data_IF_128198059143
#
_entry.id   IF_128198059143
#
_cell.length_a   1.000
_cell.length_b   1.000
_cell.length_c   1.000
_cell.angle_alpha   90.00
_cell.angle_beta   90.00
_cell.angle_gamma   90.00
#
_symmetry.space_group_name_H-M   'P 1'
#
loop_
_entity.id
_entity.type
_entity.pdbx_description
1 polymer ?
2 non-polymer ?
3 water ?
#
# COMPACT_ATOMS: atom_id res chain seq x y z
N UNK A 4 -7.24 -5.81 -19.05
CA UNK A 4 -8.59 -5.61 -18.44
C UNK A 4 -9.49 -6.82 -18.85
N UNK A 5 -10.14 -7.45 -17.86
CA UNK A 5 -11.06 -8.56 -18.20
C UNK A 5 -12.34 -7.97 -18.78
N UNK A 6 -13.04 -8.72 -19.69
CA UNK A 6 -14.41 -8.27 -20.04
C UNK A 6 -15.29 -8.26 -18.79
N UNK A 7 -16.17 -7.28 -18.71
CA UNK A 7 -17.04 -7.16 -17.53
C UNK A 7 -17.92 -8.43 -17.40
N UNK A 8 -18.07 -8.95 -16.18
CA UNK A 8 -18.98 -10.06 -15.91
C UNK A 8 -20.19 -9.43 -15.20
N UNK A 9 -21.38 -9.74 -15.68
CA UNK A 9 -22.64 -9.32 -15.01
C UNK A 9 -23.22 -10.51 -14.30
N UNK A 10 -23.60 -10.30 -13.04
CA UNK A 10 -24.15 -11.39 -12.27
C UNK A 10 -25.35 -10.85 -11.51
N UNK A 11 -26.52 -11.36 -11.85
CA UNK A 11 -27.70 -11.06 -11.04
C UNK A 11 -27.59 -11.89 -9.78
N UNK A 12 -27.46 -11.25 -8.62
CA UNK A 12 -27.31 -12.03 -7.39
C UNK A 12 -28.72 -12.43 -6.86
N UNK A 13 -29.62 -11.46 -6.92
CA UNK A 13 -31.05 -11.67 -6.51
C UNK A 13 -31.85 -10.51 -7.07
N UNK A 14 -33.15 -10.45 -6.75
CA UNK A 14 -33.98 -9.37 -7.27
C UNK A 14 -33.75 -7.98 -6.72
N UNK A 15 -32.82 -7.85 -5.77
CA UNK A 15 -32.33 -6.52 -5.38
C UNK A 15 -30.96 -6.17 -5.98
N UNK A 16 -30.04 -7.13 -6.03
CA UNK A 16 -28.61 -6.84 -6.39
C UNK A 16 -28.11 -7.48 -7.68
N UNK A 17 -27.49 -6.65 -8.51
CA UNK A 17 -26.66 -7.13 -9.63
C UNK A 17 -25.23 -6.59 -9.50
N UNK A 18 -24.26 -7.47 -9.72
CA UNK A 18 -22.84 -7.10 -9.60
C UNK A 18 -22.20 -7.09 -10.96
N UNK A 19 -21.31 -6.12 -11.22
CA UNK A 19 -20.53 -6.05 -12.46
C UNK A 19 -19.08 -6.02 -12.10
N UNK A 20 -18.30 -7.04 -12.50
CA UNK A 20 -16.85 -7.14 -12.08
C UNK A 20 -15.92 -6.97 -13.27
N UNK A 21 -14.92 -6.10 -13.14
CA UNK A 21 -13.81 -6.08 -14.08
C UNK A 21 -12.50 -6.10 -13.28
N UNK A 22 -11.50 -6.81 -13.78
CA UNK A 22 -10.16 -6.78 -13.20
C UNK A 22 -9.20 -6.12 -14.16
N UNK A 23 -8.38 -5.18 -13.68
CA UNK A 23 -7.43 -4.50 -14.55
C UNK A 23 -6.02 -4.58 -13.94
N UNK A 24 -5.01 -4.74 -14.79
CA UNK A 24 -3.62 -4.81 -14.31
C UNK A 24 -2.78 -3.74 -14.99
N UNK A 25 -1.90 -3.07 -14.24
CA UNK A 25 -0.87 -2.27 -14.93
C UNK A 25 0.35 -2.33 -14.09
N UNK A 26 1.50 -2.27 -14.75
CA UNK A 26 2.71 -2.46 -14.05
C UNK A 26 3.84 -1.70 -14.72
N UNK A 27 4.89 -1.49 -13.94
CA UNK A 27 6.15 -1.02 -14.49
C UNK A 27 7.15 -2.06 -14.07
N UNK A 28 7.76 -2.78 -15.04
CA UNK A 28 8.61 -3.86 -14.59
C UNK A 28 10.03 -3.44 -14.18
N UNK A 29 10.53 -2.30 -14.69
CA UNK A 29 11.81 -1.72 -14.24
C UNK A 29 11.72 -1.30 -12.74
N UNK A 30 10.64 -0.62 -12.39
CA UNK A 30 10.44 -0.25 -10.96
C UNK A 30 9.93 -1.38 -10.08
N UNK A 31 9.42 -2.44 -10.69
CA UNK A 31 8.94 -3.58 -9.90
C UNK A 31 7.75 -3.16 -9.03
N UNK A 32 6.80 -2.46 -9.70
CA UNK A 32 5.51 -2.07 -9.11
C UNK A 32 4.43 -2.56 -10.04
N UNK A 33 3.48 -3.31 -9.47
CA UNK A 33 2.33 -3.88 -10.21
C UNK A 33 1.04 -3.56 -9.48
N UNK A 34 0.06 -3.06 -10.25
CA UNK A 34 -1.27 -2.81 -9.67
C UNK A 34 -2.24 -3.87 -10.24
N UNK A 35 -2.95 -4.54 -9.35
CA UNK A 35 -3.96 -5.52 -9.76
C UNK A 35 -5.20 -4.92 -9.10
N UNK A 36 -6.13 -4.46 -9.95
CA UNK A 36 -7.32 -3.71 -9.42
C UNK A 36 -8.57 -4.45 -9.76
N UNK A 37 -9.41 -4.64 -8.74
CA UNK A 37 -10.70 -5.35 -8.92
C UNK A 37 -11.78 -4.31 -8.73
N UNK A 38 -12.52 -4.03 -9.81
CA UNK A 38 -13.63 -3.06 -9.80
C UNK A 38 -14.94 -3.86 -9.70
N UNK A 39 -15.69 -3.65 -8.62
CA UNK A 39 -17.02 -4.25 -8.49
C UNK A 39 -18.05 -3.16 -8.43
N UNK A 40 -18.92 -3.07 -9.44
CA UNK A 40 -20.00 -2.09 -9.38
C UNK A 40 -21.20 -2.83 -8.88
N UNK A 41 -21.88 -2.19 -7.95
CA UNK A 41 -23.09 -2.77 -7.34
C UNK A 41 -24.30 -1.95 -7.82
N UNK A 42 -25.26 -2.62 -8.44
CA UNK A 42 -26.54 -1.99 -8.79
C UNK A 42 -27.56 -2.58 -7.78
N UNK A 43 -28.09 -1.73 -6.91
CA UNK A 43 -29.02 -2.15 -5.84
C UNK A 43 -30.35 -1.43 -6.13
N UNK A 44 -31.37 -2.21 -6.47
CA UNK A 44 -32.73 -1.65 -6.67
C UNK A 44 -33.26 -0.80 -5.53
N UNK A 45 -32.79 -1.07 -4.31
CA UNK A 45 -33.26 -0.36 -3.15
C UNK A 45 -32.44 0.84 -2.71
N UNK A 46 -31.42 1.21 -3.50
CA UNK A 46 -30.53 2.33 -3.18
C UNK A 46 -30.28 3.15 -4.42
N UNK A 47 -30.47 4.45 -4.26
CA UNK A 47 -30.46 5.32 -5.41
C UNK A 47 -29.06 5.90 -5.75
N UNK A 48 -27.99 5.32 -5.20
CA UNK A 48 -26.62 5.62 -5.72
C UNK A 48 -26.00 4.37 -6.28
N UNK A 49 -25.14 4.53 -7.29
CA UNK A 49 -24.28 3.46 -7.78
C UNK A 49 -23.12 3.34 -6.80
N UNK A 50 -22.70 2.11 -6.53
CA UNK A 50 -21.55 1.90 -5.62
C UNK A 50 -20.46 1.15 -6.37
N UNK A 51 -19.22 1.64 -6.26
CA UNK A 51 -18.08 0.92 -6.77
C UNK A 51 -17.18 0.54 -5.60
N UNK A 52 -16.90 -0.74 -5.48
CA UNK A 52 -15.92 -1.25 -4.46
C UNK A 52 -14.70 -1.57 -5.27
N UNK A 53 -13.63 -0.80 -5.04
CA UNK A 53 -12.38 -0.97 -5.78
C UNK A 53 -11.35 -1.56 -4.85
N UNK A 54 -10.88 -2.78 -5.18
CA UNK A 54 -9.80 -3.41 -4.42
C UNK A 54 -8.50 -3.18 -5.16
N UNK A 55 -7.50 -2.66 -4.44
CA UNK A 55 -6.16 -2.39 -4.98
C UNK A 55 -5.19 -3.41 -4.39
N UNK A 56 -4.65 -4.27 -5.24
CA UNK A 56 -3.69 -5.33 -4.81
C UNK A 56 -2.46 -5.28 -5.74
N UNK A 57 -1.61 -6.32 -5.73
CA UNK A 57 -0.37 -6.32 -6.54
C UNK A 57 0.90 -6.32 -5.68
N UNK A 58 1.89 -5.51 -6.08
CA UNK A 58 3.24 -5.58 -5.55
C UNK A 58 3.90 -4.22 -5.61
N UNK A 59 4.63 -3.89 -4.54
CA UNK A 59 5.58 -2.77 -4.61
C UNK A 59 6.87 -3.33 -4.04
N UNK A 60 7.87 -3.47 -4.88
CA UNK A 60 9.16 -3.99 -4.36
C UNK A 60 9.76 -2.87 -3.47
N UNK A 61 10.56 -3.27 -2.44
CA UNK A 61 11.20 -2.33 -1.52
C UNK A 61 12.29 -1.51 -2.19
N UNK A 62 12.84 -2.04 -3.28
CA UNK A 62 13.98 -1.41 -3.97
C UNK A 62 15.31 -1.73 -3.29
N UNK A 63 15.30 -2.62 -2.29
CA UNK A 63 16.54 -2.98 -1.56
C UNK A 63 17.56 -3.63 -2.49
N UNK A 64 18.85 -3.30 -2.31
CA UNK A 64 19.94 -4.05 -2.91
C UNK A 64 21.01 -4.16 -1.82
N UNK A 65 21.72 -5.28 -1.82
CA UNK A 65 22.77 -5.52 -0.81
C UNK A 65 23.85 -4.46 -0.91
N UNK A 66 24.40 -4.06 0.26
CA UNK A 66 25.61 -3.20 0.25
C UNK A 66 26.79 -3.92 -0.36
N UNK A 67 27.81 -3.18 -0.76
CA UNK A 67 28.97 -3.82 -1.31
C UNK A 67 29.76 -4.40 -0.09
N UNK A 68 29.97 -5.73 -0.03
CA UNK A 68 30.62 -6.30 1.17
C UNK A 68 32.07 -5.90 1.36
N UNK A 69 32.69 -5.39 0.31
CA UNK A 69 34.12 -4.92 0.40
C UNK A 69 34.29 -3.55 1.06
N UNK A 70 33.21 -2.77 1.18
CA UNK A 70 33.26 -1.45 1.85
C UNK A 70 33.86 -1.64 3.23
N UNK A 71 34.98 -0.97 3.50
CA UNK A 71 35.70 -1.26 4.72
C UNK A 71 35.31 -0.41 5.95
N UNK A 72 35.40 0.92 5.83
CA UNK A 72 35.15 1.78 7.02
C UNK A 72 33.84 2.55 6.93
N UNK A 73 33.15 2.42 5.80
CA UNK A 73 31.89 3.13 5.59
C UNK A 73 31.09 2.32 4.61
N UNK A 74 29.80 2.10 4.88
CA UNK A 74 28.98 1.43 3.89
C UNK A 74 27.55 1.95 3.93
N UNK A 75 26.74 1.52 2.97
CA UNK A 75 25.36 2.01 2.89
C UNK A 75 24.55 1.07 2.01
N UNK A 76 23.21 1.12 2.15
CA UNK A 76 22.29 0.46 1.22
C UNK A 76 20.98 1.23 1.29
N UNK A 77 20.13 0.99 0.29
CA UNK A 77 18.79 1.57 0.27
C UNK A 77 17.76 0.47 0.63
N UNK A 78 16.68 0.91 1.29
CA UNK A 78 15.68 -0.06 1.77
C UNK A 78 14.31 0.59 1.75
N UNK A 79 13.27 -0.24 1.91
CA UNK A 79 11.88 0.28 1.81
C UNK A 79 11.36 0.89 3.10
N UNK A 80 11.53 2.19 3.25
CA UNK A 80 11.16 2.86 4.49
C UNK A 80 9.66 3.00 4.66
N UNK A 81 8.96 3.24 3.56
CA UNK A 81 7.52 3.50 3.66
C UNK A 81 6.88 3.22 2.28
N UNK A 82 5.66 2.70 2.33
CA UNK A 82 4.86 2.49 1.12
C UNK A 82 3.63 3.35 1.20
N UNK A 83 3.29 4.02 0.09
CA UNK A 83 2.11 4.86 0.01
C UNK A 83 1.18 4.33 -1.07
N UNK A 84 -0.13 4.22 -0.74
CA UNK A 84 -1.14 3.83 -1.80
C UNK A 84 -2.28 4.86 -1.73
N UNK A 85 -2.73 5.40 -2.85
CA UNK A 85 -3.89 6.25 -2.81
C UNK A 85 -4.79 6.00 -3.98
N UNK A 86 -6.07 6.37 -3.79
CA UNK A 86 -7.07 6.25 -4.85
C UNK A 86 -7.77 7.56 -4.86
N UNK A 87 -7.82 8.21 -6.03
CA UNK A 87 -8.52 9.50 -6.03
C UNK A 87 -9.49 9.63 -7.19
N UNK A 88 -10.57 10.33 -6.93
CA UNK A 88 -11.59 10.57 -7.94
C UNK A 88 -11.38 11.97 -8.53
N UNK A 89 -11.36 12.05 -9.86
CA UNK A 89 -11.34 13.35 -10.56
C UNK A 89 -12.54 13.49 -11.50
N UNK A 90 -12.73 14.72 -11.98
CA UNK A 90 -13.63 15.01 -13.11
C UNK A 90 -15.13 14.68 -12.97
N UNK A 91 -15.68 14.60 -11.75
CA UNK A 91 -17.15 14.45 -11.60
C UNK A 91 -17.61 14.66 -10.16
N UNK A 92 -18.33 15.74 -9.91
CA UNK A 92 -18.80 16.05 -8.54
C UNK A 92 -19.89 15.11 -7.98
N UNK A 93 -20.48 14.30 -8.85
CA UNK A 93 -21.45 13.34 -8.42
C UNK A 93 -20.78 12.03 -7.95
N UNK A 94 -19.44 12.00 -7.94
CA UNK A 94 -18.66 10.85 -7.41
C UNK A 94 -17.95 11.26 -6.13
N UNK A 95 -18.04 10.40 -5.10
CA UNK A 95 -17.38 10.66 -3.83
C UNK A 95 -16.79 9.39 -3.28
N UNK A 96 -15.64 9.53 -2.62
CA UNK A 96 -15.05 8.37 -1.89
C UNK A 96 -15.81 8.34 -0.56
N UNK A 97 -16.51 7.23 -0.25
CA UNK A 97 -17.42 7.24 0.92
C UNK A 97 -17.02 6.28 2.06
N UNK A 98 -16.15 5.34 1.73
CA UNK A 98 -15.70 4.31 2.67
C UNK A 98 -14.45 3.63 2.16
N UNK A 99 -13.78 2.92 3.04
CA UNK A 99 -12.48 2.33 2.70
C UNK A 99 -12.04 1.40 3.82
N UNK A 100 -11.12 0.49 3.47
CA UNK A 100 -10.53 -0.47 4.44
C UNK A 100 -9.06 -0.70 4.11
N UNK A 101 -8.18 -0.71 5.13
CA UNK A 101 -8.51 -0.37 6.51
C UNK A 101 -8.90 1.07 6.79
N UNK A 102 -9.62 1.22 7.90
CA UNK A 102 -10.21 2.48 8.26
C UNK A 102 -9.45 3.18 9.39
N UNK A 103 -8.74 2.40 10.22
CA UNK A 103 -8.06 2.92 11.44
C UNK A 103 -6.61 2.51 11.43
N UNK A 104 -5.78 3.26 12.16
CA UNK A 104 -4.34 2.97 12.30
C UNK A 104 -4.18 1.52 12.71
N UNK A 105 -3.16 0.84 12.20
CA UNK A 105 -3.07 -0.57 12.49
C UNK A 105 -1.59 -1.00 12.36
N UNK A 106 -1.03 -1.46 13.48
CA UNK A 106 0.33 -1.98 13.45
C UNK A 106 0.42 -3.49 13.77
N UNK A 107 -0.69 -4.23 13.53
CA UNK A 107 -0.70 -5.70 13.68
C UNK A 107 0.14 -6.32 12.58
N UNK A 108 0.70 -7.48 12.83
CA UNK A 108 1.63 -8.09 11.84
C UNK A 108 0.95 -8.48 10.54
N UNK A 109 -0.35 -8.76 10.63
CA UNK A 109 -1.12 -9.07 9.44
C UNK A 109 -2.45 -8.35 9.55
N UNK A 110 -2.82 -7.66 8.48
CA UNK A 110 -4.10 -6.95 8.42
C UNK A 110 -5.09 -7.85 7.67
N UNK A 111 -6.22 -8.18 8.27
CA UNK A 111 -7.22 -9.07 7.61
C UNK A 111 -8.56 -8.54 7.94
N UNK A 112 -9.27 -8.03 6.94
CA UNK A 112 -10.58 -7.38 7.19
C UNK A 112 -11.54 -7.70 6.05
N UNK A 113 -12.85 -7.56 6.33
CA UNK A 113 -13.89 -7.75 5.30
C UNK A 113 -14.66 -6.45 5.20
N UNK A 114 -14.94 -6.02 3.98
CA UNK A 114 -15.83 -4.89 3.77
C UNK A 114 -17.10 -5.44 3.15
N UNK A 115 -18.23 -5.16 3.80
CA UNK A 115 -19.53 -5.77 3.38
C UNK A 115 -20.46 -4.68 2.88
N UNK A 116 -21.29 -5.01 1.89
CA UNK A 116 -22.31 -4.11 1.42
C UNK A 116 -23.62 -4.80 1.77
N UNK A 117 -24.53 -4.04 2.38
CA UNK A 117 -25.86 -4.56 2.75
C UNK A 117 -26.90 -3.94 1.86
N UNK A 118 -27.97 -4.70 1.59
CA UNK A 118 -29.08 -4.19 0.82
C UNK A 118 -29.46 -2.79 1.35
N UNK A 119 -29.61 -1.84 0.43
CA UNK A 119 -30.01 -0.49 0.84
C UNK A 119 -28.86 0.51 0.95
N UNK A 120 -27.63 0.02 0.81
CA UNK A 120 -26.45 0.88 0.71
C UNK A 120 -25.48 0.92 1.86
N UNK A 121 -25.79 0.31 2.99
CA UNK A 121 -24.88 0.38 4.15
C UNK A 121 -23.59 -0.40 3.91
N UNK A 122 -22.46 0.19 4.32
CA UNK A 122 -21.14 -0.48 4.27
C UNK A 122 -20.70 -0.74 5.70
N UNK A 123 -20.20 -1.95 5.98
CA UNK A 123 -19.62 -2.26 7.28
C UNK A 123 -18.23 -2.89 7.07
N UNK A 124 -17.35 -2.68 8.02
CA UNK A 124 -16.00 -3.27 7.96
C UNK A 124 -15.91 -4.13 9.21
N UNK A 125 -15.56 -5.39 9.05
CA UNK A 125 -15.33 -6.28 10.18
C UNK A 125 -13.92 -6.85 10.13
N UNK A 126 -13.40 -7.10 11.33
CA UNK A 126 -12.10 -7.65 11.50
C UNK A 126 -12.15 -9.13 11.17
N UNK A 127 -11.11 -9.63 10.52
CA UNK A 127 -11.01 -11.04 10.16
C UNK A 127 -11.59 -11.29 8.77
N UNK A 128 -11.41 -12.51 8.24
CA UNK A 128 -11.87 -12.85 6.86
C UNK A 128 -13.17 -13.67 6.84
N UNK A 129 -13.64 -14.12 8.00
CA UNK A 129 -14.93 -14.86 8.05
C UNK A 129 -16.13 -14.11 7.49
N UNK A 130 -16.14 -12.79 7.67
CA UNK A 130 -17.20 -11.88 7.17
C UNK A 130 -17.43 -11.94 5.67
N UNK A 131 -16.40 -12.36 4.93
CA UNK A 131 -16.43 -12.51 3.49
C UNK A 131 -16.32 -13.95 3.05
N UNK A 132 -16.30 -14.85 4.04
CA UNK A 132 -16.39 -16.28 3.79
C UNK A 132 -17.72 -16.89 4.26
N UNK A 133 -18.36 -16.26 5.24
CA UNK A 133 -19.67 -16.73 5.70
C UNK A 133 -20.77 -16.38 4.67
N UNK A 134 -20.40 -15.54 3.69
CA UNK A 134 -21.27 -14.97 2.66
C UNK A 134 -22.54 -14.30 3.17
N UNK A 135 -22.56 -13.71 4.38
CA UNK A 135 -23.79 -13.08 4.98
C UNK A 135 -24.19 -11.70 4.44
N UNK A 136 -23.29 -11.09 3.67
CA UNK A 136 -23.62 -9.75 3.17
C UNK A 136 -24.01 -9.93 1.74
N UNK A 137 -24.81 -9.00 1.21
CA UNK A 137 -25.17 -9.09 -0.20
C UNK A 137 -23.95 -9.08 -1.12
N UNK A 138 -22.90 -8.33 -0.74
CA UNK A 138 -21.63 -8.32 -1.49
C UNK A 138 -20.54 -8.09 -0.44
N UNK A 139 -19.42 -8.80 -0.54
CA UNK A 139 -18.23 -8.43 0.32
C UNK A 139 -16.91 -8.59 -0.40
N UNK A 140 -15.88 -7.92 0.13
CA UNK A 140 -14.57 -7.96 -0.45
C UNK A 140 -13.62 -7.99 0.76
N UNK A 141 -12.46 -8.64 0.63
CA UNK A 141 -11.59 -8.80 1.80
C UNK A 141 -10.24 -8.13 1.49
N UNK A 142 -9.55 -7.77 2.57
CA UNK A 142 -8.14 -7.37 2.46
C UNK A 142 -7.33 -8.29 3.39
N UNK A 143 -6.12 -8.61 2.92
CA UNK A 143 -5.24 -9.55 3.65
C UNK A 143 -3.84 -9.19 3.25
N UNK A 144 -3.10 -8.60 4.19
CA UNK A 144 -1.69 -8.30 3.92
C UNK A 144 -0.83 -8.35 5.16
N UNK A 145 0.41 -8.75 4.92
CA UNK A 145 1.46 -8.80 5.94
C UNK A 145 2.17 -7.46 6.01
N UNK A 146 2.50 -7.02 7.23
CA UNK A 146 3.26 -5.72 7.38
C UNK A 146 4.06 -5.74 8.66
N UNK A 147 4.64 -6.90 8.96
CA UNK A 147 5.36 -7.08 10.21
C UNK A 147 6.45 -5.97 10.38
N UNK A 148 6.36 -5.28 11.51
CA UNK A 148 7.27 -4.17 11.92
C UNK A 148 6.87 -2.81 11.36
N UNK A 149 5.84 -2.79 10.52
CA UNK A 149 5.38 -1.60 9.89
C UNK A 149 4.01 -1.18 10.47
N UNK A 150 3.61 0.04 10.16
CA UNK A 150 2.33 0.54 10.63
C UNK A 150 1.57 1.21 9.50
N UNK A 151 0.28 0.89 9.40
CA UNK A 151 -0.65 1.50 8.44
C UNK A 151 -1.36 2.65 9.11
N UNK A 152 -1.35 3.80 8.42
CA UNK A 152 -2.12 4.93 8.85
C UNK A 152 -2.87 5.49 7.66
N UNK A 153 -4.00 6.11 7.94
CA UNK A 153 -4.78 6.74 6.88
C UNK A 153 -4.22 8.14 6.70
N UNK A 154 -4.01 8.55 5.46
CA UNK A 154 -3.47 9.91 5.20
C UNK A 154 -4.40 11.01 5.72
N UNK A 155 -3.81 12.06 6.29
CA UNK A 155 -4.58 13.25 6.76
C UNK A 155 -5.29 13.96 5.67
N UNK A 156 -4.78 13.87 4.44
CA UNK A 156 -5.42 14.58 3.37
C UNK A 156 -6.68 13.84 2.82
N UNK A 157 -6.94 12.65 3.32
CA UNK A 157 -8.14 11.87 2.92
C UNK A 157 -9.37 12.74 3.05
N UNK A 158 -10.17 12.75 2.00
CA UNK A 158 -11.40 13.52 1.99
C UNK A 158 -12.37 12.87 1.01
N UNK A 159 -13.44 13.60 0.64
CA UNK A 159 -14.41 13.01 -0.27
C UNK A 159 -13.90 12.70 -1.69
N UNK A 160 -12.72 13.22 -2.07
CA UNK A 160 -12.22 12.95 -3.40
C UNK A 160 -11.01 11.98 -3.41
N UNK A 161 -10.45 11.62 -2.25
CA UNK A 161 -9.24 10.78 -2.23
C UNK A 161 -9.14 9.99 -0.92
N UNK A 162 -8.69 8.75 -0.99
CA UNK A 162 -8.29 8.03 0.20
C UNK A 162 -6.82 7.64 -0.04
N UNK A 163 -5.98 7.84 0.96
CA UNK A 163 -4.65 7.16 0.89
C UNK A 163 -4.21 6.58 2.21
N UNK A 164 -3.27 5.63 2.11
CA UNK A 164 -2.66 4.98 3.25
C UNK A 164 -1.16 5.09 3.17
N UNK A 165 -0.55 5.12 4.36
CA UNK A 165 0.94 5.03 4.48
C UNK A 165 1.22 3.77 5.26
N UNK A 166 2.18 2.99 4.78
CA UNK A 166 2.58 1.78 5.52
C UNK A 166 4.10 1.97 5.79
N UNK A 167 4.41 2.35 7.05
CA UNK A 167 5.71 2.94 7.37
C UNK A 167 6.49 2.00 8.31
N UNK A 168 7.79 1.83 8.06
CA UNK A 168 8.68 1.16 9.09
C UNK A 168 8.45 1.77 10.47
N UNK A 169 8.19 0.94 11.48
CA UNK A 169 7.66 1.45 12.77
C UNK A 169 8.40 0.90 14.00
N UNK A 170 8.54 -0.42 14.06
CA UNK A 170 9.08 -1.07 15.30
C UNK A 170 9.93 -2.24 14.82
N UNK A 171 11.15 -1.92 14.43
CA UNK A 171 12.04 -2.92 13.89
C UNK A 171 12.97 -3.43 14.95
N UNK A 172 13.04 -4.77 15.09
CA UNK A 172 13.90 -5.41 16.08
C UNK A 172 15.21 -5.77 15.43
N UNK A 173 16.33 -5.53 16.12
CA UNK A 173 17.63 -5.84 15.53
C UNK A 173 18.35 -6.80 16.49
N UNK A 174 18.29 -8.08 16.16
CA UNK A 174 18.94 -9.14 16.94
C UNK A 174 18.60 -9.05 18.46
N UNK A 175 17.29 -8.90 18.74
CA UNK A 175 16.80 -8.76 20.12
C UNK A 175 16.78 -7.35 20.69
N UNK A 176 17.52 -6.42 20.08
CA UNK A 176 17.55 -5.02 20.49
C UNK A 176 16.52 -4.20 19.72
N UNK A 177 16.11 -3.08 20.28
CA UNK A 177 15.03 -2.32 19.66
C UNK A 177 13.83 -2.20 20.58
N UNK A 178 12.70 -1.71 20.08
CA UNK A 178 12.52 -1.51 18.63
C UNK A 178 13.12 -0.18 18.12
N UNK A 179 13.51 -0.19 16.85
CA UNK A 179 14.01 0.98 16.17
C UNK A 179 13.09 1.41 15.03
N UNK A 180 13.24 2.66 14.63
CA UNK A 180 12.42 3.21 13.57
C UNK A 180 13.34 3.99 12.66
N UNK A 181 12.74 4.71 11.71
CA UNK A 181 13.48 5.38 10.66
C UNK A 181 14.28 6.56 11.21
N UNK A 182 13.89 6.97 12.40
CA UNK A 182 14.32 8.20 13.15
C UNK A 182 15.09 7.95 14.45
N UNK A 183 15.41 6.70 14.79
CA UNK A 183 15.85 6.40 16.15
C UNK A 183 17.23 7.05 16.29
N UNK A 184 17.56 7.53 17.49
CA UNK A 184 18.82 8.27 17.64
C UNK A 184 19.39 8.03 19.01
N UNK A 185 20.63 7.59 19.04
CA UNK A 185 21.44 7.52 20.27
C UNK A 185 22.60 8.50 20.07
N UNK A 186 22.94 9.35 21.09
CA UNK A 186 24.05 10.32 20.87
C UNK A 186 25.41 9.68 20.55
N UNK A 187 25.64 8.43 20.94
CA UNK A 187 26.90 7.79 20.70
C UNK A 187 26.86 7.01 19.40
N UNK A 188 25.83 6.17 19.22
CA UNK A 188 25.82 5.15 18.15
C UNK A 188 24.94 5.51 16.96
N UNK A 189 24.26 6.67 17.02
CA UNK A 189 23.38 7.06 15.93
C UNK A 189 22.09 6.23 15.93
N UNK A 190 21.64 5.90 14.72
CA UNK A 190 20.48 5.01 14.51
C UNK A 190 21.02 3.64 14.31
N UNK A 191 20.75 2.77 15.26
CA UNK A 191 21.28 1.39 15.25
C UNK A 191 20.34 0.39 14.54
N UNK A 192 19.34 0.93 13.84
CA UNK A 192 18.29 0.15 13.15
C UNK A 192 18.78 -1.13 12.47
N UNK A 193 19.73 -0.98 11.53
CA UNK A 193 20.33 -2.19 10.90
C UNK A 193 21.82 -2.36 11.13
N UNK A 194 22.34 -1.77 12.21
CA UNK A 194 23.77 -1.92 12.53
C UNK A 194 24.08 -3.33 13.00
N UNK A 195 25.17 -3.92 12.49
CA UNK A 195 25.58 -5.29 12.92
C UNK A 195 26.04 -5.42 14.36
N UNK A 196 27.17 -4.82 14.69
CA UNK A 196 27.69 -4.80 16.09
C UNK A 196 28.36 -3.44 16.30
N UNK A 197 28.31 -2.91 17.53
CA UNK A 197 28.93 -1.61 17.82
C UNK A 197 30.46 -1.67 17.71
N UNK A 198 31.06 -2.85 17.88
CA UNK A 198 32.55 -2.99 17.91
C UNK A 198 33.14 -3.94 16.90
N UNK A 199 32.32 -4.43 15.97
CA UNK A 199 32.68 -5.52 15.11
C UNK A 199 33.99 -5.21 14.34
N UNK A 200 34.91 -6.19 14.27
CA UNK A 200 36.12 -6.02 13.39
C UNK A 200 35.80 -6.32 11.92
N UNK A 201 34.53 -6.67 11.61
CA UNK A 201 34.16 -6.93 10.21
C UNK A 201 34.26 -5.66 9.32
N UNK A 202 34.29 -5.85 8.00
CA UNK A 202 34.11 -4.79 7.02
C UNK A 202 32.76 -4.08 7.29
N UNK A 203 32.72 -2.76 7.05
CA UNK A 203 31.46 -1.96 7.10
C UNK A 203 30.39 -2.65 6.27
N UNK A 204 30.78 -3.06 5.06
CA UNK A 204 29.76 -3.67 4.19
C UNK A 204 29.22 -5.02 4.70
N UNK A 205 29.91 -5.61 5.66
CA UNK A 205 29.45 -6.87 6.30
C UNK A 205 29.08 -6.59 7.78
N UNK A 206 28.87 -5.34 8.17
CA UNK A 206 28.52 -5.02 9.53
C UNK A 206 27.12 -4.50 9.61
N UNK A 207 26.21 -5.18 8.88
CA UNK A 207 24.77 -4.87 8.96
C UNK A 207 23.99 -6.09 9.42
N UNK A 208 22.77 -5.87 9.95
CA UNK A 208 21.85 -7.00 10.24
C UNK A 208 21.74 -7.90 9.01
N UNK A 209 21.94 -9.21 9.16
CA UNK A 209 21.78 -10.04 7.95
C UNK A 209 20.39 -9.84 7.30
N UNK A 210 20.38 -9.81 5.98
CA UNK A 210 19.16 -9.52 5.19
C UNK A 210 17.90 -10.27 5.68
N UNK A 211 18.01 -11.59 6.00
CA UNK A 211 16.81 -12.38 6.33
C UNK A 211 16.19 -12.05 7.68
N UNK A 212 16.96 -11.36 8.52
CA UNK A 212 16.47 -10.88 9.82
C UNK A 212 15.89 -9.48 9.70
N UNK A 213 16.14 -8.80 8.56
CA UNK A 213 15.36 -7.52 8.26
C UNK A 213 13.89 -7.85 8.01
N UNK A 214 13.02 -6.87 8.24
CA UNK A 214 11.61 -7.18 7.87
C UNK A 214 11.45 -7.43 6.38
N UNK A 215 10.54 -8.31 6.03
CA UNK A 215 10.21 -8.56 4.64
C UNK A 215 9.89 -7.24 3.87
N UNK A 216 9.15 -6.34 4.49
CA UNK A 216 8.81 -5.06 3.80
C UNK A 216 10.08 -4.19 3.58
N UNK A 217 11.09 -4.35 4.42
CA UNK A 217 12.31 -3.48 4.30
C UNK A 217 13.19 -3.93 3.13
N UNK A 218 13.33 -5.24 2.93
CA UNK A 218 14.35 -5.82 2.03
C UNK A 218 13.68 -6.57 0.83
N UNK A 219 12.36 -6.77 0.86
CA UNK A 219 11.72 -7.66 -0.13
C UNK A 219 10.66 -6.82 -0.83
N UNK A 220 9.39 -7.11 -0.56
CA UNK A 220 8.36 -6.37 -1.25
C UNK A 220 7.16 -6.23 -0.32
N UNK A 221 6.33 -5.26 -0.66
CA UNK A 221 5.01 -5.11 -0.03
C UNK A 221 3.91 -5.65 -1.01
N UNK A 222 2.92 -6.40 -0.50
CA UNK A 222 1.80 -6.85 -1.31
C UNK A 222 0.56 -6.17 -0.74
N UNK A 223 0.25 -4.94 -1.22
CA UNK A 223 -0.86 -4.15 -0.70
C UNK A 223 -2.20 -4.83 -0.99
N UNK A 224 -3.14 -4.68 -0.08
CA UNK A 224 -4.57 -4.98 -0.35
C UNK A 224 -5.32 -3.92 0.39
N UNK A 225 -5.94 -3.02 -0.37
CA UNK A 225 -6.71 -1.86 0.15
C UNK A 225 -8.02 -1.77 -0.61
N UNK A 226 -9.06 -1.38 0.10
CA UNK A 226 -10.40 -1.25 -0.56
C UNK A 226 -10.80 0.23 -0.49
N UNK A 227 -11.24 0.77 -1.62
CA UNK A 227 -11.92 2.06 -1.63
C UNK A 227 -13.35 1.89 -2.08
N UNK A 228 -14.24 2.64 -1.46
CA UNK A 228 -15.66 2.58 -1.91
C UNK A 228 -16.04 3.95 -2.43
N UNK A 229 -16.57 3.97 -3.66
CA UNK A 229 -16.96 5.24 -4.28
C UNK A 229 -18.44 5.20 -4.60
N UNK A 230 -19.15 6.29 -4.35
CA UNK A 230 -20.58 6.39 -4.68
C UNK A 230 -20.73 7.37 -5.85
N UNK A 231 -21.71 7.09 -6.72
CA UNK A 231 -21.99 7.93 -7.86
C UNK A 231 -23.54 8.15 -7.93
N UNK A 232 -23.95 9.40 -8.08
CA UNK A 232 -25.41 9.70 -8.17
C UNK A 232 -25.93 9.10 -9.46
N UNK A 233 -26.97 8.28 -9.34
CA UNK A 233 -27.61 7.60 -10.46
C UNK A 233 -28.12 8.57 -11.52
N UNK A 234 -28.61 9.76 -11.10
CA UNK A 234 -29.04 10.82 -12.05
C UNK A 234 -27.93 11.26 -13.02
N UNK A 235 -26.70 11.31 -12.55
CA UNK A 235 -25.55 11.75 -13.35
C UNK A 235 -25.22 10.70 -14.43
N UNK A 236 -24.95 11.16 -15.66
CA UNK A 236 -24.67 10.25 -16.80
C UNK A 236 -23.26 10.36 -17.37
N UNK A 237 -22.44 11.16 -16.68
CA UNK A 237 -21.10 11.52 -17.11
C UNK A 237 -20.09 10.48 -16.63
N UNK A 238 -19.06 10.23 -17.44
CA UNK A 238 -17.91 9.42 -17.02
C UNK A 238 -17.09 10.09 -15.89
N UNK A 239 -16.24 9.32 -15.19
CA UNK A 239 -15.31 9.92 -14.23
C UNK A 239 -13.94 9.25 -14.36
N UNK A 240 -12.94 9.81 -13.68
CA UNK A 240 -11.60 9.27 -13.67
C UNK A 240 -11.20 8.86 -12.27
N UNK A 241 -10.46 7.76 -12.20
CA UNK A 241 -9.89 7.29 -10.95
C UNK A 241 -8.36 7.15 -11.17
N UNK A 242 -7.56 7.75 -10.27
CA UNK A 242 -6.08 7.65 -10.32
C UNK A 242 -5.63 6.79 -9.14
N UNK A 243 -4.84 5.76 -9.40
CA UNK A 243 -4.40 4.83 -8.34
C UNK A 243 -2.89 5.00 -8.29
N UNK A 244 -2.36 5.37 -7.12
CA UNK A 244 -0.92 5.61 -7.00
C UNK A 244 -0.30 4.60 -6.07
N UNK A 245 0.79 3.95 -6.51
CA UNK A 245 1.60 3.11 -5.57
C UNK A 245 2.97 3.75 -5.48
N UNK A 246 3.52 3.86 -4.27
CA UNK A 246 4.78 4.63 -4.10
C UNK A 246 5.63 3.99 -3.04
N UNK A 247 6.94 4.00 -3.26
CA UNK A 247 7.83 3.65 -2.14
C UNK A 247 8.77 4.85 -1.85
N UNK A 248 9.07 4.99 -0.57
CA UNK A 248 10.12 5.91 -0.08
C UNK A 248 11.29 5.03 0.26
N UNK A 249 12.41 5.23 -0.44
CA UNK A 249 13.59 4.44 -0.21
C UNK A 249 14.49 5.24 0.75
N UNK A 250 14.81 4.60 1.86
CA UNK A 250 15.71 5.22 2.87
C UNK A 250 17.15 4.72 2.60
N UNK A 251 18.11 5.52 3.00
CA UNK A 251 19.52 5.10 2.85
C UNK A 251 20.06 4.87 4.29
N UNK A 252 20.35 3.61 4.60
CA UNK A 252 20.98 3.21 5.90
C UNK A 252 22.52 3.17 5.71
N UNK A 253 23.25 3.73 6.66
CA UNK A 253 24.72 3.78 6.54
C UNK A 253 25.37 3.35 7.82
N UNK A 254 26.60 2.89 7.69
CA UNK A 254 27.42 2.70 8.91
C UNK A 254 28.83 3.28 8.69
N UNK A 255 29.52 3.57 9.80
CA UNK A 255 30.86 4.23 9.66
C UNK A 255 31.67 3.93 10.90
N UNK A 256 32.96 3.63 10.73
CA UNK A 256 33.79 3.36 11.90
C UNK A 256 34.38 4.65 12.37
N UNK A 257 34.14 5.03 13.62
CA UNK A 257 34.68 6.28 14.14
C UNK A 257 35.58 5.98 15.28
N UNK A 258 36.80 5.62 14.96
CA UNK A 258 37.89 5.50 15.95
C UNK A 258 37.70 4.42 17.01
N UNK A 259 36.63 4.50 17.83
CA UNK A 259 36.40 3.47 18.85
C UNK A 259 35.21 2.56 18.67
N UNK A 260 34.32 2.94 17.77
CA UNK A 260 33.07 2.20 17.61
C UNK A 260 32.41 2.58 16.29
N UNK A 261 31.39 1.77 15.93
CA UNK A 261 30.57 2.05 14.76
C UNK A 261 29.46 3.06 15.07
N UNK A 262 29.00 3.79 14.03
CA UNK A 262 27.87 4.67 14.12
C UNK A 262 26.95 4.27 12.97
N UNK A 263 25.66 4.23 13.18
CA UNK A 263 24.69 4.01 12.07
C UNK A 263 23.87 5.25 11.80
N UNK A 264 23.37 5.43 10.57
CA UNK A 264 22.57 6.65 10.25
C UNK A 264 21.49 6.16 9.28
N UNK A 265 20.28 6.70 9.40
CA UNK A 265 19.23 6.45 8.36
C UNK A 265 18.79 7.75 7.76
N UNK A 266 18.95 7.90 6.45
CA UNK A 266 18.45 9.09 5.73
C UNK A 266 17.06 8.69 5.17
N UNK A 267 16.02 9.45 5.49
CA UNK A 267 14.67 9.08 5.01
C UNK A 267 14.34 9.55 3.59
N UNK A 268 13.70 8.67 2.84
CA UNK A 268 13.06 9.07 1.59
C UNK A 268 14.07 9.80 0.68
N UNK A 269 15.18 9.14 0.48
CA UNK A 269 16.24 9.64 -0.43
C UNK A 269 15.98 9.35 -1.88
N UNK A 270 15.10 8.39 -2.17
CA UNK A 270 14.64 8.17 -3.55
C UNK A 270 13.15 7.81 -3.41
N UNK A 271 12.28 8.54 -4.12
CA UNK A 271 10.84 8.35 -4.07
C UNK A 271 10.50 7.77 -5.41
N UNK A 272 9.86 6.62 -5.44
CA UNK A 272 9.57 5.93 -6.68
C UNK A 272 8.02 5.81 -6.74
N UNK A 273 7.43 6.27 -7.83
CA UNK A 273 6.00 6.39 -7.88
C UNK A 273 5.49 5.82 -9.19
N UNK A 274 4.40 5.07 -9.07
CA UNK A 274 3.72 4.56 -10.25
C UNK A 274 2.24 4.85 -10.17
N UNK A 275 1.69 5.55 -11.18
CA UNK A 275 0.25 5.92 -11.15
C UNK A 275 -0.45 5.36 -12.41
N UNK A 276 -1.66 4.86 -12.23
CA UNK A 276 -2.55 4.55 -13.36
C UNK A 276 -3.80 5.35 -13.26
N UNK A 277 -4.31 5.73 -14.43
CA UNK A 277 -5.53 6.55 -14.48
C UNK A 277 -6.53 5.79 -15.36
N UNK A 278 -7.74 5.56 -14.82
CA UNK A 278 -8.79 4.83 -15.50
C UNK A 278 -9.99 5.74 -15.75
N UNK A 279 -10.61 5.57 -16.92
CA UNK A 279 -11.90 6.22 -17.19
C UNK A 279 -13.00 5.24 -16.78
N UNK A 280 -13.92 5.71 -15.95
CA UNK A 280 -14.97 4.88 -15.39
C UNK A 280 -16.27 5.24 -16.12
N UNK A 281 -16.89 4.23 -16.75
CA UNK A 281 -18.23 4.40 -17.31
C UNK A 281 -19.26 3.80 -16.37
N UNK A 282 -20.02 4.63 -15.67
CA UNK A 282 -20.92 4.15 -14.62
C UNK A 282 -22.16 3.47 -15.19
N UNK A 283 -22.51 3.86 -16.42
CA UNK A 283 -23.74 3.38 -17.10
C UNK A 283 -23.46 1.97 -17.58
N UNK A 284 -22.25 1.75 -18.13
CA UNK A 284 -21.89 0.42 -18.64
C UNK A 284 -21.05 -0.44 -17.71
N UNK A 285 -20.72 0.11 -16.54
CA UNK A 285 -19.90 -0.62 -15.54
C UNK A 285 -18.58 -1.10 -16.13
N UNK A 286 -17.94 -0.23 -16.92
CA UNK A 286 -16.68 -0.56 -17.59
C UNK A 286 -15.59 0.45 -17.19
N UNK A 287 -14.33 0.03 -17.33
CA UNK A 287 -13.17 0.88 -17.05
C UNK A 287 -12.17 0.73 -18.21
N UNK A 288 -11.50 1.83 -18.54
CA UNK A 288 -10.45 1.79 -19.56
C UNK A 288 -9.21 2.46 -18.95
N UNK A 289 -8.02 1.87 -19.16
CA UNK A 289 -6.78 2.50 -18.78
C UNK A 289 -6.45 3.62 -19.75
N UNK A 290 -6.49 4.88 -19.29
CA UNK A 290 -6.15 5.99 -20.17
C UNK A 290 -4.74 6.55 -20.02
N UNK A 291 -4.07 6.17 -18.96
CA UNK A 291 -2.73 6.75 -18.70
C UNK A 291 -1.98 6.05 -17.62
N UNK A 292 -0.65 6.00 -17.76
CA UNK A 292 0.17 5.65 -16.60
C UNK A 292 1.28 6.67 -16.49
N UNK A 293 1.92 6.71 -15.32
CA UNK A 293 3.17 7.41 -15.28
C UNK A 293 4.08 6.87 -14.18
N UNK A 294 5.38 6.95 -14.41
CA UNK A 294 6.38 6.45 -13.43
C UNK A 294 7.32 7.60 -13.12
N UNK A 295 7.82 7.68 -11.87
CA UNK A 295 8.86 8.68 -11.55
C UNK A 295 9.77 8.05 -10.53
N UNK A 296 11.07 8.37 -10.62
CA UNK A 296 11.95 8.24 -9.48
C UNK A 296 12.68 9.56 -9.31
N UNK A 297 12.75 10.04 -8.09
CA UNK A 297 13.39 11.34 -7.81
C UNK A 297 14.91 11.24 -7.87
N UNK A 298 15.48 10.08 -7.56
CA UNK A 298 16.95 9.97 -7.46
C UNK A 298 17.39 8.55 -7.86
N UNK A 299 17.26 8.22 -9.16
CA UNK A 299 17.65 6.87 -9.61
C UNK A 299 19.14 6.59 -9.45
X LIG B 1 3.35 1.91 17.64
#
# INVERSE_FOLDING_TARGET
AQHITPVSEKKVDDKITLYKTTATSDNDKLNISQILTFNFIKDKSYDKDTLVLKAAGNINSGYKKPNPKDYNYSQFYWGGKYNVSVSSESNDAVNVVDYAPKNQNEEFQVQQTLGYSYGGDINISNGLSGGLNGSKSFSETINYKQESYRTTIDRKTNHKSIGWGVEAHKIMNNGWGPYGRDSYDPTYGNELFLGGRQSSSNAGQNFLPTHQMPLLARGNFNPEFISVLSHKQNDTKKSKIKVTYQREMDRYTNQWNRLHWVGNNYKNQNTVTFTSTYEVDWQNHTVKLIGTDSKETNPGV
NI NI
#
